data_IF_732622676261
#
_entry.id   IF_732622676261
#
_cell.length_a   1.000
_cell.length_b   1.000
_cell.length_c   1.000
_cell.angle_alpha   90.00
_cell.angle_beta   90.00
_cell.angle_gamma   90.00
#
_symmetry.space_group_name_H-M   'P 1'
#
loop_
_entity.id
_entity.type
_entity.pdbx_description
1 polymer ?
#
# COMPACT_ATOMS: atom_id res chain seq x y z
N UNK A 1 -18.91 10.08 3.27
CA UNK A 1 -18.58 9.50 2.24
C UNK A 1 -17.42 8.53 2.67
N UNK A 2 -17.00 7.21 2.20
CA UNK A 2 -15.66 6.42 3.06
C UNK A 2 -15.69 6.09 1.74
N UNK A 3 -14.07 6.12 1.71
CA UNK A 3 -13.48 5.86 0.01
C UNK A 3 -11.95 4.85 0.85
N UNK A 4 -11.40 4.63 -0.07
CA UNK A 4 -9.89 3.60 -0.35
C UNK A 4 -9.33 3.98 -1.64
N UNK A 5 -8.06 4.04 -1.91
CA UNK A 5 -7.36 4.29 -2.47
C UNK A 5 -6.65 2.91 -3.28
N UNK A 6 -6.19 2.90 -4.26
CA UNK A 6 -6.46 1.94 -4.92
C UNK A 6 -4.57 1.86 -4.99
N UNK A 7 -3.56 0.91 -4.70
CA UNK A 7 -1.99 0.69 -4.87
C UNK A 7 -1.48 1.74 -6.03
N UNK A 8 -2.13 1.67 -7.13
CA UNK A 8 -1.47 2.53 -7.78
C UNK A 8 -1.81 4.28 -8.17
N UNK A 9 -2.83 4.29 -7.33
CA UNK A 9 -2.67 5.67 -6.71
C UNK A 9 -1.87 6.15 -4.99
N UNK A 10 -1.90 4.97 -4.67
CA UNK A 10 -0.74 5.72 -3.58
C UNK A 10 0.50 5.65 -3.67
N UNK A 11 0.91 5.02 -4.38
CA UNK A 11 2.25 4.25 -4.86
C UNK A 11 2.69 5.64 -5.75
N UNK A 12 1.84 6.17 -6.73
CA UNK A 12 1.79 7.60 -7.59
C UNK A 12 2.09 9.06 -6.63
N UNK A 13 1.29 8.59 -5.69
CA UNK A 13 1.40 10.05 -4.74
C UNK A 13 2.16 10.17 -3.44
N UNK A 14 3.15 9.06 -3.23
CA UNK A 14 4.08 8.72 -2.99
C UNK A 14 5.43 8.71 -3.78
N UNK A 15 5.61 8.58 -4.69
CA UNK A 15 6.71 8.85 -5.21
C UNK A 15 7.68 7.09 -5.57
N UNK A 16 6.82 6.29 -5.27
CA UNK A 16 7.31 4.98 -5.11
C UNK A 16 6.75 3.85 -6.10
N UNK A 17 7.15 2.60 -6.36
CA UNK A 17 6.20 1.89 -7.18
C UNK A 17 5.48 0.74 -6.52
N UNK A 18 4.41 0.42 -7.37
CA UNK A 18 3.53 -0.47 -6.41
C UNK A 18 4.34 -1.97 -6.13
N UNK A 19 4.88 -2.33 -6.52
CA UNK A 19 5.18 -3.36 -6.25
C UNK A 19 6.30 -3.11 -4.34
N UNK A 20 6.76 -2.04 -4.54
CA UNK A 20 7.09 -1.64 -3.15
C UNK A 20 6.46 -1.50 -2.13
N UNK A 21 5.16 -1.09 -2.05
CA UNK A 21 3.90 -1.11 -1.31
C UNK A 21 3.43 -2.03 -1.12
N UNK A 22 3.31 -2.92 -2.04
CA UNK A 22 3.13 -4.60 -2.08
C UNK A 22 3.79 -5.46 -1.18
N UNK A 23 4.99 -4.94 -0.86
CA UNK A 23 6.04 -5.90 -0.39
C UNK A 23 5.77 -5.48 1.29
N UNK A 24 5.44 -4.07 1.39
CA UNK A 24 5.68 -3.52 2.58
C UNK A 24 3.74 -4.39 3.16
N UNK A 25 2.97 -4.21 2.32
CA UNK A 25 1.50 -4.54 2.57
C UNK A 25 1.37 -5.90 3.05
N UNK A 26 2.29 -6.95 3.00
CA UNK A 26 2.12 -8.08 2.83
C UNK A 26 2.40 -8.33 4.91
N UNK A 27 2.49 -7.90 5.67
CA UNK A 27 2.80 -7.88 6.59
C UNK A 27 0.90 -7.16 7.79
N UNK A 28 0.38 -6.13 6.74
CA UNK A 28 -0.95 -6.08 7.05
C UNK A 28 -2.31 -6.87 7.36
N UNK A 29 -2.72 -6.04 8.24
CA UNK A 29 -4.32 -6.98 8.17
C UNK A 29 -5.26 -5.73 8.01
N UNK A 30 -6.39 -6.04 7.47
CA UNK A 30 -7.40 -5.56 7.12
C UNK A 30 -8.27 -4.50 8.28
N UNK A 31 -7.46 -4.50 9.88
CA UNK A 31 -7.61 -3.71 11.24
C UNK A 31 -6.74 -2.69 10.54
N UNK A 32 -5.54 -2.63 9.45
CA UNK A 32 -4.46 -1.84 9.65
C UNK A 32 -4.88 -0.79 8.37
N UNK A 33 -6.13 -1.06 7.92
CA UNK A 33 -6.84 -0.38 7.02
C UNK A 33 -6.18 -0.65 5.20
N UNK A 34 -5.55 -2.15 4.98
CA UNK A 34 -5.42 -2.68 4.01
C UNK A 34 -6.74 -3.36 3.13
N UNK A 35 -7.03 -3.31 2.26
CA UNK A 35 -8.43 -3.79 1.83
C UNK A 35 -8.17 -4.41 0.20
N UNK A 36 -8.43 -5.98 -0.28
CA UNK A 36 -8.15 -6.62 -1.26
C UNK A 36 -9.56 -6.00 -2.29
N UNK A 37 -9.72 -5.48 -2.90
CA UNK A 37 -10.68 -5.06 -4.15
C UNK A 37 -11.03 -5.93 -5.13
N UNK A 38 -11.99 -7.18 -5.50
CA UNK A 38 -11.77 -7.83 -6.22
C UNK A 38 -13.24 -7.46 -7.43
N UNK A 39 -13.39 -7.42 -8.55
CA UNK A 39 -13.90 -6.96 -9.49
C UNK A 39 -14.33 -9.03 -10.84
N UNK A 40 -15.60 -8.45 -11.09
CA UNK A 40 -16.20 -9.51 -11.98
C UNK A 40 -15.44 -10.05 -12.86
N UNK A 41 -14.82 -9.06 -13.25
CA UNK A 41 -13.78 -9.78 -14.47
C UNK A 41 -11.55 -9.28 -14.05
N UNK A 42 -11.67 -9.91 -12.50
CA UNK A 42 -10.41 -9.70 -12.03
C UNK A 42 -10.42 -10.53 -11.21
N UNK A 43 -9.48 -11.71 -10.85
CA UNK A 43 -9.53 -12.80 -10.29
C UNK A 43 -8.85 -12.80 -8.95
N UNK A 44 -7.56 -11.61 -9.52
CA UNK A 44 -6.29 -11.52 -8.64
C UNK A 44 -6.60 -10.59 -7.76
N UNK A 45 -7.72 -9.67 -8.22
CA UNK A 45 -7.55 -8.04 -7.33
C UNK A 45 -6.96 -6.82 -7.05
N UNK A 46 -7.39 -6.35 -6.86
CA UNK A 46 -6.69 -4.96 -6.17
C UNK A 46 -6.63 -4.47 -5.07
N UNK A 47 -5.10 -4.65 -4.69
CA UNK A 47 -4.96 -3.54 -3.21
C UNK A 47 -5.59 -2.53 -3.01
N UNK A 48 -6.29 -1.97 -1.97
CA UNK A 48 -6.20 -0.84 -1.69
C UNK A 48 -6.08 -0.42 -0.62
N UNK A 49 -5.98 0.79 0.21
CA UNK A 49 -6.16 1.34 1.26
C UNK A 49 -7.28 2.64 1.47
N UNK A 50 -7.30 2.33 2.80
CA UNK A 50 -8.27 3.37 3.42
C UNK A 50 -7.03 4.52 4.24
N UNK A 51 -7.62 6.02 4.19
CA UNK A 51 -6.47 6.80 4.62
C UNK A 51 -5.97 6.46 5.57
N UNK A 52 -5.98 6.18 7.01
CA UNK A 52 -5.67 5.32 7.91
C UNK A 52 -4.35 4.41 7.19
N UNK A 53 -4.45 3.02 6.49
CA UNK A 53 -3.94 2.38 5.59
C UNK A 53 -2.86 2.99 4.89
N UNK A 54 -2.92 4.39 4.24
CA UNK A 54 -1.75 5.09 3.72
C UNK A 54 -1.25 5.14 5.02
N UNK A 55 -1.77 5.53 5.63
CA UNK A 55 -0.56 6.44 7.27
C UNK A 55 0.54 5.20 7.40
N UNK A 56 0.06 3.86 7.50
CA UNK A 56 0.73 2.77 7.96
C UNK A 56 1.67 1.95 6.69
N UNK A 57 1.42 2.79 5.50
CA UNK A 57 2.14 2.52 4.93
C UNK A 57 3.26 3.40 4.24
N UNK A 58 3.02 4.65 5.26
CA UNK A 58 4.32 5.71 4.82
C UNK A 58 4.86 5.26 6.06
N UNK A 59 3.97 5.34 7.30
CA UNK A 59 5.61 4.26 8.84
C UNK A 59 5.82 3.07 8.09
N UNK A 60 6.02 2.28 7.38
CA UNK A 60 6.68 1.22 6.82
C UNK A 60 7.78 1.92 5.70
N UNK A 61 7.32 2.39 5.32
CA UNK A 61 8.56 3.33 4.43
C UNK A 61 9.20 3.95 4.78
N UNK A 62 9.11 4.36 5.54
CA UNK A 62 10.22 5.86 6.68
C UNK A 62 11.38 4.09 7.40
N UNK A 63 10.39 3.53 7.84
CA UNK A 63 11.06 1.97 8.24
C UNK A 63 12.30 1.47 7.27
N UNK A 64 11.45 1.16 6.04
CA UNK A 64 12.40 0.71 4.88
C UNK A 64 13.34 1.39 4.40
N UNK A 65 13.18 2.64 4.35
CA UNK A 65 14.25 3.83 3.66
C UNK A 65 15.31 3.97 5.21
N UNK A 66 14.81 4.02 6.60
CA UNK A 66 15.94 3.75 7.45
C UNK A 66 16.93 2.61 7.39
N UNK A 67 16.49 1.02 7.48
CA UNK A 67 16.77 0.32 7.88
C UNK A 67 17.85 -0.33 6.34
N UNK A 68 16.96 0.69 5.05
CA UNK A 68 17.62 -0.21 4.33
C UNK A 68 18.97 0.99 3.89
N UNK A 69 20.18 -0.13 3.63
CA UNK A 69 21.50 0.93 3.26
C UNK A 69 21.44 1.49 1.88
N UNK A 70 20.60 2.74 1.47
CA UNK A 70 20.66 3.19 -0.06
C UNK A 70 21.61 2.26 -0.58
N UNK A 71 21.00 2.13 -1.52
CA UNK A 71 21.88 1.84 -2.86
C UNK A 71 21.63 2.99 -3.52
N UNK A 72 23.33 3.51 -3.12
CA UNK A 72 23.46 4.82 -3.84
C UNK A 72 24.19 5.79 -2.93
#
# INVERSE_FOLDING_TARGET
VHHVSTVERVARDLGVSEALIQDLALGLVPEDGVIWVYGANDDDGILAFTDEGIDEVKLLLEEYHRVSPSKA
#
